data_IF_175468250765
#
_entry.id   IF_175468250765
#
_cell.length_a   1.000
_cell.length_b   1.000
_cell.length_c   1.000
_cell.angle_alpha   90.00
_cell.angle_beta   90.00
_cell.angle_gamma   90.00
#
_symmetry.space_group_name_H-M   'P 1'
#
loop_
_entity.id
_entity.type
_entity.pdbx_description
1 polymer ?
#
# COMPACT_ATOMS: atom_id res chain seq x y z
N UNK A 1 -23.70 25.39 -6.30
CA UNK A 1 -23.62 25.03 -4.59
C UNK A 1 -22.66 23.50 -4.80
N UNK A 2 -22.11 23.30 -3.80
CA UNK A 2 -21.50 22.02 -3.36
C UNK A 2 -21.65 21.29 -3.80
N UNK A 3 -22.89 20.96 -3.77
CA UNK A 3 -23.30 19.44 -4.48
C UNK A 3 -22.92 19.44 -6.30
N UNK A 4 -22.80 20.08 -6.58
CA UNK A 4 -22.67 19.89 -8.18
C UNK A 4 -20.97 19.78 -8.21
N UNK A 5 -20.39 19.86 -7.28
CA UNK A 5 -18.90 19.93 -7.23
C UNK A 5 -18.25 18.49 -6.65
N UNK A 6 -19.11 18.07 -5.84
CA UNK A 6 -18.85 16.24 -5.26
C UNK A 6 -18.01 15.42 -6.58
N UNK A 7 -18.44 15.72 -7.88
CA UNK A 7 -17.20 14.55 -8.73
C UNK A 7 -16.40 15.09 -8.81
N UNK A 8 -15.89 16.56 -9.37
CA UNK A 8 -14.66 16.49 -9.48
C UNK A 8 -13.89 17.11 -8.22
N UNK A 9 -14.29 17.19 -7.16
CA UNK A 9 -13.72 17.16 -5.64
C UNK A 9 -13.53 16.02 -5.17
N UNK A 10 -14.19 14.76 -5.72
CA UNK A 10 -13.64 13.35 -5.07
C UNK A 10 -12.65 12.49 -5.99
N UNK A 11 -12.34 13.41 -7.19
CA UNK A 11 -11.63 13.03 -8.01
C UNK A 11 -9.64 14.07 -7.49
N UNK A 12 -10.14 14.84 -7.24
CA UNK A 12 -8.73 15.55 -6.71
C UNK A 12 -8.51 14.83 -5.63
N UNK A 13 -9.48 14.51 -4.21
CA UNK A 13 -8.71 13.70 -3.44
C UNK A 13 -8.26 12.18 -3.53
N UNK A 14 -8.80 11.82 -5.04
CA UNK A 14 -8.32 10.56 -5.31
C UNK A 14 -6.86 10.65 -6.07
N UNK A 15 -6.49 11.67 -6.51
CA UNK A 15 -4.94 12.10 -7.07
C UNK A 15 -4.46 12.61 -6.11
N UNK A 16 -4.96 13.12 -5.16
CA UNK A 16 -4.02 13.50 -3.61
C UNK A 16 -3.70 11.94 -3.25
N UNK A 17 -4.40 11.41 -3.14
CA UNK A 17 -3.88 9.90 -2.35
C UNK A 17 -3.49 8.99 -3.40
N UNK A 18 -3.75 8.95 -4.06
CA UNK A 18 -3.19 7.85 -5.43
C UNK A 18 -2.00 8.20 -5.89
N UNK A 19 -1.15 9.95 -5.83
CA UNK A 19 0.14 9.75 -5.72
C UNK A 19 1.25 9.48 -4.86
N UNK A 20 0.23 9.51 -4.01
CA UNK A 20 1.61 9.15 -2.47
C UNK A 20 1.25 7.51 -2.64
N UNK A 21 0.28 7.03 -2.91
CA UNK A 21 0.32 5.39 -2.77
C UNK A 21 1.06 4.56 -3.93
N UNK A 22 1.22 5.51 -5.15
CA UNK A 22 2.36 5.01 -6.30
C UNK A 22 3.56 5.50 -5.68
N UNK A 23 3.98 6.30 -4.91
CA UNK A 23 5.22 6.45 -4.78
C UNK A 23 5.89 5.53 -3.65
N UNK A 24 4.44 5.37 -3.00
CA UNK A 24 5.15 4.30 -1.91
C UNK A 24 5.09 2.71 -2.23
N UNK A 25 4.29 2.83 -3.26
CA UNK A 25 4.37 1.13 -3.53
C UNK A 25 5.27 0.64 -4.40
N UNK A 26 6.02 1.61 -4.95
CA UNK A 26 7.16 1.57 -6.32
C UNK A 26 8.15 2.01 -5.70
N UNK A 27 8.12 2.42 -3.90
CA UNK A 27 8.82 2.81 -3.38
C UNK A 27 10.37 4.40 -3.86
N UNK A 28 9.47 4.68 -5.08
CA UNK A 28 10.12 5.86 -5.73
C UNK A 28 11.40 6.49 -5.52
N UNK A 29 10.79 7.30 -4.23
CA UNK A 29 11.45 7.70 -3.54
C UNK A 29 13.45 7.37 -3.71
N UNK A 30 13.87 6.11 -3.71
CA UNK A 30 15.02 5.50 -3.30
C UNK A 30 15.17 5.16 -4.73
N UNK A 31 14.15 4.81 -5.89
CA UNK A 31 14.78 4.18 -7.39
C UNK A 31 14.66 4.97 -8.74
N UNK A 32 13.90 6.12 -8.38
CA UNK A 32 13.38 7.44 -9.70
C UNK A 32 13.26 8.71 -8.84
N UNK A 33 13.87 9.78 -7.84
CA UNK A 33 13.52 10.55 -7.18
C UNK A 33 13.21 12.02 -8.09
N UNK A 34 13.50 11.85 -9.93
CA UNK A 34 12.64 12.86 -9.86
C UNK A 34 11.56 12.72 -10.80
N UNK A 35 10.72 11.57 -10.65
CA UNK A 35 8.99 10.65 -10.69
C UNK A 35 8.59 11.30 -9.19
N UNK A 36 9.49 10.36 -8.37
CA UNK A 36 8.50 10.99 -6.75
C UNK A 36 8.33 12.22 -7.06
N UNK A 37 9.40 12.95 -6.84
CA UNK A 37 9.07 14.50 -6.82
C UNK A 37 8.24 15.31 -7.58
N UNK A 38 7.50 14.50 -8.98
CA UNK A 38 6.85 14.54 -9.78
C UNK A 38 5.35 14.27 -9.25
N UNK A 39 5.34 12.89 -8.64
CA UNK A 39 4.37 12.66 -7.87
C UNK A 39 3.82 12.99 -6.99
N UNK A 40 4.68 13.81 -5.70
CA UNK A 40 4.54 14.16 -5.04
C UNK A 40 3.71 15.84 -5.01
N UNK A 41 4.58 16.51 -6.34
CA UNK A 41 3.87 17.98 -6.76
C UNK A 41 2.75 17.67 -7.26
N UNK A 42 2.46 16.25 -8.23
CA UNK A 42 0.82 16.36 -8.39
C UNK A 42 -0.17 16.28 -7.43
N UNK A 43 0.08 15.51 -6.58
CA UNK A 43 -0.66 15.16 -4.94
C UNK A 43 -0.96 16.52 -4.58
N UNK A 44 0.37 17.01 -3.98
CA UNK A 44 0.11 18.62 -3.19
C UNK A 44 -0.23 19.44 -3.90
N UNK A 45 -0.54 19.55 -5.17
CA UNK A 45 -1.60 20.89 -6.11
C UNK A 45 -2.81 20.06 -6.27
N UNK A 46 -3.07 18.85 -6.50
CA UNK A 46 -4.31 18.11 -6.31
C UNK A 46 -5.22 18.40 -5.13
N UNK A 47 -4.55 18.38 -4.05
CA UNK A 47 -4.81 19.01 -2.52
C UNK A 47 -5.23 20.53 -2.19
N UNK A 48 -4.18 21.17 -3.05
CA UNK A 48 -4.20 22.61 -2.88
C UNK A 48 -5.71 22.75 -3.34
N UNK A 49 -5.74 22.39 -4.78
CA UNK A 49 -6.99 22.73 -5.70
C UNK A 49 -8.11 22.14 -5.51
N UNK A 50 -8.42 21.04 -4.47
CA UNK A 50 -9.37 20.86 -3.05
C UNK A 50 -10.03 21.70 -1.86
N UNK A 51 -8.74 22.09 -1.59
CA UNK A 51 -8.87 22.76 -0.66
C UNK A 51 -9.37 24.49 -1.24
N UNK A 52 -8.97 24.79 -1.92
CA UNK A 52 -9.24 26.30 -2.54
C UNK A 52 -10.50 26.11 -3.35
N UNK A 53 -10.96 24.90 -4.01
CA UNK A 53 -12.44 24.45 -3.70
C UNK A 53 -13.33 24.49 -2.90
N UNK A 54 -13.23 23.64 -1.87
CA UNK A 54 -14.00 23.84 -0.86
C UNK A 54 -14.24 24.70 -0.23
N UNK A 55 -13.33 26.00 -0.21
CA UNK A 55 -13.28 27.58 0.44
C UNK A 55 -13.92 28.41 -0.40
N UNK A 56 -14.60 27.78 -1.67
CA UNK A 56 -15.92 28.68 -2.86
C UNK A 56 -14.83 29.52 -3.88
N UNK A 57 -13.09 29.37 -3.59
CA UNK A 57 -12.74 30.18 -4.35
C UNK A 57 -12.77 29.98 -5.59
N UNK A 58 -12.83 28.68 -6.19
CA UNK A 58 -13.24 28.34 -7.57
C UNK A 58 -14.13 27.36 -7.31
N UNK A 59 -14.80 28.09 -8.94
CA UNK A 59 -15.96 27.58 -9.10
C UNK A 59 -15.84 26.29 -9.66
N UNK A 60 -17.29 25.45 -10.23
CA UNK A 60 -17.08 24.54 -10.76
C UNK A 60 -16.57 24.13 -11.80
N UNK A 61 -16.44 24.95 -12.75
CA UNK A 61 -15.72 24.68 -13.99
C UNK A 61 -14.05 24.94 -13.81
N UNK A 62 -13.79 25.99 -12.94
CA UNK A 62 -12.41 25.78 -12.11
C UNK A 62 -12.10 24.50 -12.05
N UNK A 63 -12.98 24.06 -10.94
CA UNK A 63 -12.32 23.09 -10.28
C UNK A 63 -12.04 21.55 -11.55
N UNK A 64 -13.39 21.56 -11.88
CA UNK A 64 -13.55 20.57 -13.35
C UNK A 64 -12.42 20.53 -14.64
N UNK A 65 -11.59 21.63 -15.06
CA UNK A 65 -10.77 22.40 -15.97
C UNK A 65 -9.58 21.18 -14.88
N UNK A 66 -9.49 21.98 -13.50
CA UNK A 66 -8.42 21.99 -12.91
C UNK A 66 -8.01 19.59 -12.50
N UNK A 67 -9.16 19.28 -12.70
CA UNK A 67 -9.32 17.64 -12.10
C UNK A 67 -8.81 17.07 -13.81
N UNK A 68 -9.05 17.59 -14.61
CA UNK A 68 -9.17 16.83 -15.95
C UNK A 68 -7.57 17.39 -16.39
N UNK A 69 -6.51 18.37 -16.13
CA UNK A 69 -5.47 18.44 -16.29
C UNK A 69 -4.89 17.52 -15.33
N UNK A 70 -5.18 17.22 -14.21
CA UNK A 70 -4.18 16.70 -13.05
C UNK A 70 -4.61 15.34 -13.50
N UNK A 71 -6.07 15.06 -13.70
CA UNK A 71 -6.17 13.34 -13.47
C UNK A 71 -4.85 12.44 -14.27
N UNK A 72 -4.83 12.82 -15.32
CA UNK A 72 -3.55 12.18 -16.71
C UNK A 72 -2.23 11.95 -16.17
N UNK A 73 -1.84 12.82 -15.16
CA UNK A 73 -0.28 13.34 -14.91
C UNK A 73 0.17 12.02 -13.66
N UNK A 74 -0.50 11.66 -12.89
CA UNK A 74 -0.59 10.33 -12.17
C UNK A 74 -0.10 9.11 -13.36
N UNK A 75 -1.07 8.65 -13.41
CA UNK A 75 -1.01 7.52 -14.69
C UNK A 75 0.65 7.98 -15.64
N UNK A 76 0.48 8.57 -16.11
CA UNK A 76 1.73 9.12 -17.11
C UNK A 76 3.09 9.19 -16.52
N UNK A 77 3.21 9.39 -15.30
CA UNK A 77 4.44 9.47 -14.48
C UNK A 77 4.43 8.41 -13.72
N UNK A 78 3.16 7.08 -13.22
CA UNK A 78 3.50 5.98 -12.92
C UNK A 78 3.83 4.91 -13.75
N UNK A 79 3.37 5.00 -15.02
CA UNK A 79 4.45 4.10 -16.18
C UNK A 79 5.47 4.21 -16.08
N UNK A 80 6.36 4.77 -16.31
CA UNK A 80 7.79 4.35 -16.37
C UNK A 80 8.45 4.28 -15.09
N UNK A 81 7.85 4.63 -14.03
CA UNK A 81 8.23 4.12 -12.43
C UNK A 81 8.49 2.42 -12.80
N UNK A 82 7.01 2.29 -12.89
CA UNK A 82 6.40 0.96 -12.74
C UNK A 82 7.43 -0.28 -14.16
N UNK A 83 7.17 0.41 -14.92
CA UNK A 83 7.68 -0.17 -15.86
C UNK A 83 9.73 -0.36 -15.51
N UNK A 84 10.09 0.50 -15.01
CA UNK A 84 11.74 0.45 -14.44
C UNK A 84 11.70 -0.63 -13.00
N UNK A 85 10.35 -0.43 -12.46
CA UNK A 85 10.50 -1.69 -11.45
C UNK A 85 9.96 -3.07 -11.94
N UNK A 86 9.41 -2.83 -13.07
CA UNK A 86 9.13 -4.68 -13.25
C UNK A 86 10.28 -4.83 -14.35
N UNK A 87 11.04 -4.45 -14.59
CA UNK A 87 12.63 -4.92 -14.41
C UNK A 87 13.40 -5.28 -14.01
N UNK A 88 13.41 -4.71 -12.45
CA UNK A 88 13.84 -5.10 -11.16
C UNK A 88 13.16 -6.44 -10.20
N UNK A 89 12.34 -6.99 -11.53
CA UNK A 89 11.33 -8.37 -11.24
C UNK A 89 10.48 -8.07 -9.50
N UNK A 90 9.96 -6.99 -9.55
CA UNK A 90 8.80 -6.48 -8.76
C UNK A 90 7.65 -6.91 -9.08
N UNK A 91 6.69 -8.16 -8.88
CA UNK A 91 5.29 -8.32 -9.23
C UNK A 91 4.47 -7.44 -9.22
N UNK A 92 4.80 -6.83 -7.96
CA UNK A 92 3.33 -5.43 -8.09
C UNK A 92 3.28 -4.23 -8.98
N UNK A 93 4.53 -4.04 -9.36
CA UNK A 93 4.60 -2.95 -10.46
C UNK A 93 4.23 -3.61 -11.53
N UNK A 94 4.16 -4.65 -12.08
CA UNK A 94 3.99 -5.28 -13.05
C UNK A 94 2.45 -5.49 -13.12
N UNK A 95 1.67 -5.31 -12.17
CA UNK A 95 -0.05 -5.16 -12.32
C UNK A 95 -0.34 -3.95 -12.11
N UNK A 96 0.43 -3.30 -11.47
CA UNK A 96 0.01 -1.37 -11.46
C UNK A 96 0.34 -1.13 -12.77
N UNK A 97 1.47 -1.45 -13.81
CA UNK A 97 1.49 -1.41 -15.06
C UNK A 97 0.14 -1.54 -15.86
N UNK A 98 0.15 -3.37 -15.98
CA UNK A 98 -1.16 -3.52 -16.67
C UNK A 98 -2.55 -2.35 -15.93
N UNK A 99 -2.86 -2.06 -14.77
CA UNK A 99 -3.80 -1.72 -14.61
C UNK A 99 -4.23 -0.05 -15.03
N UNK A 100 -2.12 0.50 -14.66
CA UNK A 100 -2.94 2.10 -15.76
C UNK A 100 -2.52 1.73 -17.02
N UNK A 101 -2.25 1.03 -17.54
CA UNK A 101 -1.91 1.09 -19.29
C UNK A 101 -3.18 0.86 -19.95
N UNK A 102 -4.18 -0.38 -19.35
CA UNK A 102 -5.76 -0.75 -19.80
C UNK A 102 -6.86 0.45 -19.61
N UNK A 103 -6.72 1.07 -18.03
CA UNK A 103 -7.00 1.91 -17.94
C UNK A 103 -6.91 3.21 -18.71
N UNK A 104 -5.67 3.68 -19.47
CA UNK A 104 -5.62 4.47 -20.02
C UNK A 104 -5.99 4.57 -21.40
N UNK A 105 -5.77 3.33 -21.94
CA UNK A 105 -6.65 3.00 -23.28
C UNK A 105 -8.45 2.93 -22.78
N UNK A 106 -9.23 2.45 -22.02
CA UNK A 106 -10.58 2.79 -21.82
C UNK A 106 -10.80 4.06 -21.74
N UNK A 107 -9.88 4.79 -21.12
CA UNK A 107 -10.27 6.13 -21.05
C UNK A 107 -9.87 7.19 -22.10
N UNK A 108 -8.97 6.74 -23.16
CA UNK A 108 -8.47 7.82 -23.91
C UNK A 108 -10.15 6.98 -25.27
N UNK A 109 -10.07 5.62 -25.10
CA UNK A 109 -11.06 5.72 -26.48
C UNK A 109 -12.80 6.27 -25.85
N UNK A 110 -13.21 6.68 -24.74
CA UNK A 110 -14.28 7.32 -23.75
C UNK A 110 -14.10 8.69 -24.73
N UNK A 111 -13.17 9.00 -23.93
CA UNK A 111 -12.67 10.63 -24.59
C UNK A 111 -13.15 11.09 -25.64
N UNK A 112 -12.73 9.90 -26.57
CA UNK A 112 -12.64 10.07 -28.05
C UNK A 112 -13.96 9.81 -28.27
N UNK A 113 -14.69 8.66 -28.13
CA UNK A 113 -15.95 9.12 -28.34
C UNK A 113 -16.88 9.94 -27.98
N UNK A 114 -16.73 10.35 -26.77
CA UNK A 114 -17.49 11.86 -26.40
C UNK A 114 -16.79 13.13 -27.08
N UNK A 115 -15.72 13.14 -27.65
CA UNK A 115 -15.14 13.87 -28.62
C UNK A 115 -16.28 13.73 -30.21
N UNK A 116 -16.37 12.50 -30.46
CA UNK A 116 -17.03 12.17 -31.51
C UNK A 116 -16.18 12.04 -32.56
N UNK A 117 -14.49 11.96 -32.18
CA UNK A 117 -13.71 11.13 -32.94
C UNK A 117 -13.74 9.59 -33.20
N UNK A 118 -14.79 8.91 -32.58
CA UNK A 118 -14.87 7.72 -32.85
C UNK A 118 -15.97 7.46 -32.80
N UNK A 119 -16.51 6.74 -34.05
CA UNK A 119 -17.96 5.67 -34.01
C UNK A 119 -18.45 5.01 -32.94
N UNK A 120 -19.74 5.39 -32.40
CA UNK A 120 -20.31 3.91 -31.71
C UNK A 120 -20.49 3.10 -31.84
N UNK A 121 -20.19 2.11 -31.64
CA UNK A 121 -20.05 0.40 -31.38
C UNK A 121 -20.08 0.33 -30.36
N UNK A 122 -20.68 -1.32 -30.14
CA UNK A 122 -20.52 -2.16 -29.36
C UNK A 122 -19.17 -2.42 -28.77
N UNK A 123 -17.95 -2.03 -29.22
CA UNK A 123 -16.54 -2.30 -28.55
C UNK A 123 -16.34 -0.79 -27.58
N UNK A 124 -16.48 0.22 -28.80
CA UNK A 124 -15.87 1.72 -28.11
C UNK A 124 -16.95 2.23 -26.81
N UNK A 125 -18.32 1.74 -27.11
CA UNK A 125 -19.25 1.63 -25.84
C UNK A 125 -19.04 1.15 -24.96
N UNK A 126 -18.66 -0.31 -24.81
CA UNK A 126 -18.42 -1.09 -23.76
C UNK A 126 -16.10 -1.14 -23.60
N UNK A 127 -15.71 -0.62 -23.69
CA UNK A 127 -14.01 -0.61 -23.94
C UNK A 127 -13.90 -0.34 -22.18
N UNK A 128 -14.38 0.88 -22.16
CA UNK A 128 -14.10 1.41 -20.92
C UNK A 128 -14.46 0.19 -19.60
N UNK A 129 -15.53 -0.24 -19.63
CA UNK A 129 -16.44 -0.79 -18.62
C UNK A 129 -15.20 -2.15 -18.47
N UNK A 130 -14.56 -2.76 -19.78
CA UNK A 130 -13.92 -3.92 -19.47
C UNK A 130 -12.73 -3.76 -19.39
N UNK A 131 -12.20 -2.20 -19.57
CA UNK A 131 -10.69 -1.88 -19.13
C UNK A 131 -10.83 -1.75 -17.29
N UNK A 132 -12.13 -1.32 -17.31
CA UNK A 132 -12.09 -0.71 -15.92
C UNK A 132 -12.55 -2.21 -15.21
N UNK A 133 -13.10 -3.28 -15.56
CA UNK A 133 -12.67 -4.69 -14.58
C UNK A 133 -11.25 -5.41 -14.77
N UNK A 134 -10.52 -5.18 -16.04
CA UNK A 134 -9.24 -5.67 -16.15
C UNK A 134 -8.35 -4.77 -15.06
N UNK A 135 -8.34 -3.40 -14.74
CA UNK A 135 -7.82 -2.50 -13.67
C UNK A 135 -8.11 -2.79 -12.55
N UNK A 136 -9.41 -3.65 -12.44
CA UNK A 136 -9.90 -3.86 -10.90
C UNK A 136 -9.10 -5.02 -10.21
N UNK A 137 -8.80 -5.94 -11.24
CA UNK A 137 -8.38 -7.17 -11.11
C UNK A 137 -6.96 -6.96 -11.16
N UNK A 138 -6.35 -6.05 -11.63
CA UNK A 138 -4.92 -5.66 -10.97
C UNK A 138 -4.48 -5.17 -10.29
N UNK A 139 -5.31 -4.13 -9.55
CA UNK A 139 -5.61 -3.44 -8.44
C UNK A 139 -5.52 -4.62 -7.16
N UNK A 140 -6.55 -5.36 -7.23
CA UNK A 140 -6.74 -6.81 -6.20
C UNK A 140 -5.66 -7.35 -6.05
N UNK A 141 -5.32 -7.92 -7.18
CA UNK A 141 -3.81 -8.69 -7.73
C UNK A 141 -2.52 -7.94 -6.92
N UNK A 142 -2.43 -6.52 -7.49
CA UNK A 142 -0.83 -5.64 -6.61
C UNK A 142 -1.38 -5.65 -5.22
N UNK A 143 -2.60 -5.69 -4.41
CA UNK A 143 -2.79 -5.32 -3.02
C UNK A 143 -2.56 -6.49 -1.98
N UNK A 144 -3.05 -7.61 -2.81
CA UNK A 144 -2.70 -8.78 -2.22
C UNK A 144 -1.72 -9.07 -2.15
N UNK A 145 -0.80 -8.79 -3.10
CA UNK A 145 0.72 -9.23 -2.76
C UNK A 145 1.51 -7.87 -1.85
N UNK A 146 1.15 -7.04 -1.90
CA UNK A 146 1.77 -6.19 -1.31
C UNK A 146 1.27 -6.54 0.64
N UNK A 147 -0.37 -7.39 0.70
CA UNK A 147 -0.68 -7.61 2.35
C UNK A 147 0.17 -9.22 2.43
N UNK A 148 0.76 -9.65 1.60
CA UNK A 148 1.30 -11.24 1.75
C UNK A 148 2.98 -10.69 1.82
N UNK A 149 3.81 -9.27 1.79
CA UNK A 149 4.25 -9.32 1.86
C UNK A 149 5.19 -8.61 3.62
N UNK A 150 4.02 -7.84 3.77
CA UNK A 150 3.64 -7.58 5.26
C UNK A 150 3.33 -8.15 6.19
N UNK A 151 2.81 -9.50 5.59
CA UNK A 151 2.48 -10.59 6.46
C UNK A 151 3.74 -11.26 6.44
N UNK A 152 4.18 -11.82 5.96
CA UNK A 152 5.13 -12.09 5.89
C UNK A 152 6.87 -11.84 6.87
N UNK A 153 6.51 -10.15 6.70
CA UNK A 153 7.76 -9.46 7.56
C UNK A 153 6.97 -9.51 8.93
N UNK A 154 5.63 -9.43 9.15
CA UNK A 154 5.22 -9.20 10.83
C UNK A 154 5.79 -11.26 11.32
N UNK A 155 5.55 -11.93 10.37
CA UNK A 155 5.42 -13.61 10.46
C UNK A 155 7.62 -13.44 11.29
N UNK A 156 8.16 -13.09 10.10
CA UNK A 156 9.87 -12.90 10.51
C UNK A 156 10.03 -12.24 11.98
N UNK A 157 9.39 -11.15 12.45
CA UNK A 157 9.66 -10.50 13.27
C UNK A 157 9.15 -11.14 14.54
N UNK A 158 7.99 -11.90 14.58
CA UNK A 158 7.59 -12.51 15.64
C UNK A 158 8.64 -14.03 15.86
N UNK A 159 8.86 -14.43 15.53
CA UNK A 159 9.69 -15.74 14.74
C UNK A 159 11.17 -14.95 15.29
N UNK A 160 11.82 -13.85 14.75
CA UNK A 160 13.46 -13.73 15.93
C UNK A 160 12.77 -12.93 16.93
N UNK A 161 11.91 -12.21 17.89
CA UNK A 161 11.19 -12.07 19.03
C UNK A 161 11.61 -13.32 19.84
N UNK A 162 10.65 -14.56 19.49
CA UNK A 162 10.41 -15.99 20.36
C UNK A 162 11.97 -16.29 20.46
N UNK A 163 13.03 -16.38 19.38
CA UNK A 163 14.27 -17.00 19.37
C UNK A 163 15.29 -15.82 20.27
N UNK A 164 14.96 -14.71 20.44
CA UNK A 164 15.87 -13.92 21.43
C UNK A 164 15.04 -13.80 22.72
N UNK A 165 13.65 -14.63 23.05
CA UNK A 165 13.20 -14.53 24.00
C UNK A 165 13.61 -16.42 24.67
N UNK A 166 13.82 -16.95 23.92
CA UNK A 166 14.47 -18.58 23.85
C UNK A 166 15.75 -18.27 24.99
N UNK A 167 16.62 -17.55 24.00
CA UNK A 167 18.11 -16.96 24.18
C UNK A 167 18.23 -16.15 25.72
N UNK A 168 17.30 -15.88 25.93
CA UNK A 168 17.01 -14.85 27.05
C UNK A 168 16.88 -15.67 28.54
N UNK A 169 15.91 -17.10 28.04
CA UNK A 169 15.66 -17.67 29.38
C UNK A 169 16.49 -19.09 29.27
N UNK A 170 16.84 -19.50 28.19
CA UNK A 170 17.50 -20.89 28.09
C UNK A 170 19.06 -20.80 27.75
N UNK A 171 19.84 -21.25 27.99
CA UNK A 171 21.37 -21.55 28.27
C UNK A 171 21.48 -22.05 26.70
N UNK A 172 22.55 -21.30 25.85
CA UNK A 172 22.78 -21.99 24.57
C UNK A 172 23.48 -23.11 24.25
N UNK A 173 24.41 -23.95 25.52
CA UNK A 173 25.29 -25.16 25.57
C UNK A 173 24.09 -26.25 26.01
N UNK A 174 23.79 -26.25 26.81
CA UNK A 174 22.68 -27.09 27.42
C UNK A 174 21.33 -27.26 27.17
N UNK A 175 20.84 -26.29 26.11
CA UNK A 175 19.37 -26.03 25.97
C UNK A 175 17.96 -26.06 26.92
N UNK A 176 19.45 -26.19 28.48
CA UNK A 176 18.53 -26.34 29.93
C UNK A 176 17.38 -24.77 30.14
N UNK A 177 16.73 -24.84 31.27
CA UNK A 177 16.73 -23.10 31.58
C UNK A 177 18.10 -22.39 32.20
N UNK A 178 18.49 -20.91 31.63
CA UNK A 178 19.35 -20.38 32.56
C UNK A 178 18.89 -20.09 33.73
N UNK A 179 19.94 -19.38 34.35
CA UNK A 179 19.43 -18.69 35.89
C UNK A 179 18.11 -18.15 36.04
N UNK A 180 17.50 -17.01 34.85
CA UNK A 180 16.46 -16.58 35.02
C UNK A 180 14.87 -17.13 34.58
N UNK A 181 15.41 -18.36 33.52
CA UNK A 181 14.25 -19.63 33.47
C UNK A 181 14.31 -19.79 34.90
N UNK A 182 15.07 -20.61 35.03
CA UNK A 182 15.38 -21.30 36.73
C UNK A 182 14.49 -20.40 37.74
N UNK A 183 14.70 -18.70 38.30
CA UNK A 183 14.01 -17.96 38.91
C UNK A 183 12.52 -17.85 38.43
N UNK A 184 12.49 -17.66 37.21
CA UNK A 184 10.65 -17.65 37.01
C UNK A 184 10.00 -18.78 37.25
N UNK A 185 10.57 -20.38 37.18
CA UNK A 185 10.08 -21.82 37.52
C UNK A 185 9.98 -21.87 39.13
N UNK A 186 10.74 -21.15 39.69
CA UNK A 186 10.19 -21.18 41.16
C UNK A 186 9.82 -20.30 41.35
N UNK A 187 9.46 -19.19 41.05
CA UNK A 187 8.75 -17.83 41.38
C UNK A 187 6.99 -18.32 41.35
N UNK A 188 6.88 -18.96 40.32
CA UNK A 188 5.75 -19.63 39.85
C UNK A 188 5.10 -20.61 40.70
N UNK A 189 6.35 -21.83 41.08
CA UNK A 189 6.02 -22.99 41.85
C UNK A 189 5.80 -22.85 43.82
N UNK A 190 6.39 -21.83 43.84
CA UNK A 190 6.41 -21.48 45.51
C UNK A 190 4.94 -21.00 46.02
N UNK A 191 3.88 -20.16 44.96
CA UNK A 191 3.19 -20.09 45.59
C UNK A 191 1.77 -21.10 45.75
N UNK A 192 2.36 -22.45 45.13
CA UNK A 192 1.44 -23.23 44.71
C UNK A 192 2.02 -24.57 46.07
N UNK A 193 2.71 -23.94 46.95
CA UNK A 193 3.15 -25.03 47.87
C UNK A 193 2.45 -25.00 48.92
N UNK A 194 2.21 -26.03 49.93
CA UNK A 194 0.80 -26.39 50.59
C UNK A 194 1.56 -27.41 51.27
N UNK A 195 1.20 -27.50 52.96
CA UNK A 195 1.51 -28.71 53.31
C UNK A 195 1.72 -30.03 53.33
N UNK A 196 0.92 -30.51 52.09
CA UNK A 196 1.02 -31.82 51.59
C UNK A 196 1.84 -31.81 50.51
N UNK A 197 1.87 -30.56 49.81
CA UNK A 197 3.05 -30.26 48.53
C UNK A 197 4.15 -29.62 48.14
N UNK A 198 5.10 -30.19 48.48
CA UNK A 198 6.79 -29.30 49.32
C UNK A 198 7.30 -29.28 47.63
N UNK A 199 7.72 -28.04 47.47
CA UNK A 199 9.00 -27.75 46.21
C UNK A 199 10.61 -28.66 46.66
N UNK A 200 11.18 -29.16 46.22
CA UNK A 200 12.43 -29.44 46.07
C UNK A 200 12.87 -28.74 44.85
N UNK A 201 14.49 -28.55 45.47
CA UNK A 201 15.60 -28.03 44.36
C UNK A 201 16.75 -28.95 44.60
N UNK A 202 17.04 -29.29 43.70
CA UNK A 202 18.13 -30.28 43.85
C UNK A 202 19.47 -29.57 42.60
N UNK A 203 20.62 -29.23 43.44
CA UNK A 203 21.55 -28.36 43.12
C UNK A 203 22.48 -29.47 42.42
N UNK A 204 23.34 -29.94 41.26
CA UNK A 204 24.42 -30.96 41.06
C UNK A 204 25.35 -29.65 40.45
N UNK A 205 26.85 -30.49 41.10
CA UNK A 205 28.17 -29.90 41.05
C UNK A 205 28.88 -30.79 40.19
N UNK A 206 29.81 -30.51 39.34
CA UNK A 206 30.75 -31.57 38.30
C UNK A 206 32.15 -31.55 39.10
#
# INVERSE_FOLDING_TARGET
>A
GLVAKISPLSVLVALAAGGHFVALALNTRQHSPRIHRGLVLVSSLSLAVFVISLLGLLDYRGTQVATTLLGPLVPLLSIPAAYRRVRSGDPAALYMLIGWSTYMVGASVMAGLLRGWLPANLLTLNLFQWSSVVEMLAWLRMLSLHIEVVRRKAERSELEKQALVSLAHTDALTGLPNRRGLSLALDAALPLCRVDSVLAVFMLDL
#
